data_IF_415663992441
#
_entry.id   IF_415663992441
#
_cell.length_a   1.000
_cell.length_b   1.000
_cell.length_c   1.000
_cell.angle_alpha   90.00
_cell.angle_beta   90.00
_cell.angle_gamma   90.00
#
_symmetry.space_group_name_H-M   'P 1'
#
loop_
_entity.id
_entity.type
_entity.pdbx_description
1 polymer ?
#
# COMPACT_ATOMS: atom_id res chain seq x y z
N UNK A 1 -12.17 34.15 -3.42
CA UNK A 1 -12.73 32.39 -4.08
C UNK A 1 -11.34 32.02 -3.54
N UNK A 2 -11.67 30.82 -2.63
CA UNK A 2 -10.41 30.23 -2.19
C UNK A 2 -9.67 29.03 -3.11
N UNK A 3 -9.02 28.43 -2.60
CA UNK A 3 -8.11 27.46 -3.38
C UNK A 3 -9.56 26.53 -3.59
N UNK A 4 -10.01 26.10 -2.52
CA UNK A 4 -11.05 25.17 -2.86
C UNK A 4 -12.09 25.13 -3.69
N UNK A 5 -12.58 26.19 -3.65
CA UNK A 5 -13.15 26.92 -4.52
C UNK A 5 -13.44 26.30 -5.88
N UNK A 6 -11.83 27.15 -6.01
CA UNK A 6 -11.47 27.18 -7.75
C UNK A 6 -10.79 25.56 -8.01
N UNK A 7 -10.79 24.67 -7.25
CA UNK A 7 -10.21 23.36 -7.13
C UNK A 7 -11.94 22.81 -7.84
N UNK A 8 -13.24 23.33 -7.24
CA UNK A 8 -14.15 22.60 -7.96
C UNK A 8 -14.89 23.24 -9.07
N UNK A 9 -13.75 24.20 -9.65
CA UNK A 9 -14.15 24.21 -10.86
C UNK A 9 -13.59 24.13 -11.84
N UNK A 10 -12.25 23.26 -11.90
CA UNK A 10 -11.41 22.61 -12.89
C UNK A 10 -10.65 21.39 -12.24
N UNK A 11 -10.76 20.16 -13.36
CA UNK A 11 -9.84 19.30 -12.65
C UNK A 11 -8.95 19.38 -13.24
N UNK A 12 -7.87 18.11 -12.58
CA UNK A 12 -6.97 17.64 -13.28
C UNK A 12 -6.92 17.76 -15.04
N UNK A 13 -7.80 16.65 -15.44
CA UNK A 13 -7.21 16.91 -16.38
C UNK A 13 -6.94 18.05 -16.86
N UNK A 14 -8.43 18.68 -17.10
CA UNK A 14 -8.13 20.80 -17.55
C UNK A 14 -6.78 21.55 -17.20
N UNK A 15 -6.62 21.40 -16.10
CA UNK A 15 -5.43 21.58 -15.91
C UNK A 15 -4.05 21.32 -16.92
N UNK A 16 -3.95 19.77 -16.95
CA UNK A 16 -3.02 19.65 -17.76
C UNK A 16 -3.26 20.01 -19.20
N UNK A 17 -4.37 20.27 -19.89
CA UNK A 17 -4.74 19.98 -21.11
C UNK A 17 -4.69 21.59 -21.22
N UNK A 18 -4.82 22.25 -20.68
CA UNK A 18 -4.23 24.17 -20.67
C UNK A 18 -2.96 23.93 -20.95
N UNK A 19 -1.87 24.01 -20.26
CA UNK A 19 -0.54 23.92 -20.62
C UNK A 19 -0.09 23.03 -21.82
N UNK A 20 -0.17 21.83 -21.62
CA UNK A 20 -0.04 20.83 -22.85
C UNK A 20 -0.82 20.55 -23.92
N UNK A 21 -2.04 20.57 -24.17
CA UNK A 21 -2.94 20.91 -25.32
C UNK A 21 -3.73 18.97 -24.58
N UNK A 22 -3.66 18.43 -26.30
CA UNK A 22 -4.30 16.98 -25.87
C UNK A 22 -4.03 16.15 -25.54
N UNK A 23 -3.93 15.45 -24.44
CA UNK A 23 -3.13 15.11 -23.59
C UNK A 23 -3.37 13.92 -24.04
N UNK A 24 -2.98 12.32 -23.69
CA UNK A 24 -3.21 11.37 -23.80
C UNK A 24 -2.59 10.14 -22.81
N UNK A 25 -3.29 10.09 -21.62
CA UNK A 25 -2.78 9.24 -20.12
C UNK A 25 -1.70 8.07 -20.86
N UNK A 26 -0.48 7.65 -20.42
CA UNK A 26 0.03 7.10 -20.62
C UNK A 26 1.09 7.04 -21.68
N UNK A 27 1.11 7.80 -22.66
CA UNK A 27 1.86 8.21 -23.52
C UNK A 27 3.09 9.02 -22.56
N UNK A 28 4.28 8.91 -22.89
CA UNK A 28 5.55 9.33 -23.38
C UNK A 28 5.82 10.59 -24.04
N UNK A 29 5.74 11.78 -23.56
CA UNK A 29 6.44 12.88 -24.44
C UNK A 29 7.76 13.61 -23.90
N UNK A 30 8.12 14.71 -24.61
CA UNK A 30 9.21 15.37 -24.05
C UNK A 30 8.66 15.84 -22.68
N UNK A 31 10.01 16.09 -21.87
CA UNK A 31 9.53 17.21 -20.48
C UNK A 31 9.74 18.65 -21.12
N UNK A 32 7.97 18.69 -20.33
CA UNK A 32 7.84 19.94 -20.29
C UNK A 32 8.35 21.09 -19.31
N UNK A 33 8.96 20.26 -18.47
CA UNK A 33 9.67 21.15 -17.30
C UNK A 33 10.84 21.21 -17.34
N UNK A 34 11.87 20.76 -18.42
CA UNK A 34 13.08 20.91 -18.85
C UNK A 34 13.20 21.59 -20.14
N UNK A 35 14.23 22.43 -20.59
CA UNK A 35 14.59 23.23 -21.56
C UNK A 35 15.37 21.66 -22.16
N UNK A 36 14.81 21.76 -23.89
CA UNK A 36 15.77 20.66 -24.71
C UNK A 36 15.88 19.45 -24.25
N UNK A 37 14.77 18.80 -23.42
CA UNK A 37 14.36 17.66 -23.99
C UNK A 37 14.64 16.89 -24.72
N UNK A 38 15.25 15.83 -25.33
CA UNK A 38 15.21 15.29 -26.69
C UNK A 38 14.96 14.22 -26.81
N UNK A 39 14.51 13.32 -25.64
CA UNK A 39 14.10 11.87 -25.34
C UNK A 39 12.61 12.11 -24.56
N UNK A 40 11.41 11.54 -25.02
CA UNK A 40 10.63 11.21 -24.36
C UNK A 40 10.54 10.92 -23.19
N UNK A 41 10.09 11.04 -21.98
CA UNK A 41 10.63 11.37 -20.80
C UNK A 41 9.31 11.66 -19.79
N UNK A 42 8.38 12.24 -20.08
CA UNK A 42 7.55 12.62 -19.35
C UNK A 42 6.37 12.15 -19.42
N UNK A 43 5.58 12.14 -18.52
CA UNK A 43 4.06 11.02 -18.74
C UNK A 43 2.97 11.85 -17.88
N UNK A 44 1.36 11.80 -18.63
CA UNK A 44 0.81 11.78 -17.50
C UNK A 44 -0.15 10.73 -17.25
N UNK A 45 -0.03 10.05 -15.92
CA UNK A 45 -1.26 8.78 -15.95
C UNK A 45 -1.69 8.51 -14.43
N UNK A 46 -2.83 7.51 -14.65
CA UNK A 46 -3.91 7.88 -13.77
C UNK A 46 -3.09 6.72 -12.94
N UNK A 47 -2.96 7.13 -11.35
CA UNK A 47 -2.61 6.55 -10.78
C UNK A 47 -3.96 5.28 -10.11
N UNK A 48 -3.36 4.37 -9.31
CA UNK A 48 -4.10 3.13 -9.09
C UNK A 48 -5.68 3.74 -8.51
N UNK A 49 -5.59 5.06 -7.59
CA UNK A 49 -6.82 5.46 -6.97
C UNK A 49 -7.51 6.42 -7.94
N UNK A 50 -7.00 6.30 -9.27
CA UNK A 50 -7.97 7.29 -10.42
C UNK A 50 -7.58 8.41 -10.52
N UNK A 51 -6.52 9.00 -9.62
CA UNK A 51 -5.69 10.54 -10.04
C UNK A 51 -5.12 10.32 -10.97
N UNK A 52 -5.01 11.88 -11.62
CA UNK A 52 -4.37 11.70 -12.73
C UNK A 52 -2.93 12.59 -12.03
N UNK A 53 -1.82 11.73 -12.32
CA UNK A 53 -0.18 12.32 -12.10
C UNK A 53 0.60 12.41 -12.89
N UNK A 54 1.26 13.17 -12.83
CA UNK A 54 2.91 13.22 -14.03
C UNK A 54 3.87 12.68 -13.49
N UNK A 55 4.66 12.27 -14.06
CA UNK A 55 6.01 11.60 -13.79
C UNK A 55 6.90 12.38 -15.22
N UNK A 56 7.86 13.11 -14.39
CA UNK A 56 9.26 13.58 -15.53
C UNK A 56 10.26 12.52 -15.01
N UNK A 57 10.28 11.02 -15.90
CA UNK A 57 11.51 9.98 -15.85
C UNK A 57 13.05 10.63 -15.51
N UNK A 58 13.55 11.85 -16.36
CA UNK A 58 14.77 11.88 -16.66
C UNK A 58 15.34 12.80 -15.34
N UNK A 59 14.24 13.73 -14.24
CA UNK A 59 14.73 14.13 -13.08
C UNK A 59 14.17 13.38 -11.85
N UNK A 60 13.06 12.60 -12.03
CA UNK A 60 12.55 11.11 -11.26
C UNK A 60 11.16 12.53 -10.25
N UNK A 61 11.07 13.48 -10.90
CA UNK A 61 10.31 14.44 -10.18
C UNK A 61 8.70 13.96 -10.93
N UNK A 62 8.01 13.81 -9.76
CA UNK A 62 6.53 13.42 -10.04
C UNK A 62 5.06 13.94 -9.02
N UNK A 63 4.21 13.96 -9.38
CA UNK A 63 2.65 14.66 -8.18
C UNK A 63 1.33 14.97 -9.18
N UNK A 64 0.87 15.56 -8.52
CA UNK A 64 -0.56 16.49 -9.18
C UNK A 64 -0.94 17.52 -9.90
N UNK A 65 -1.60 17.32 -10.26
CA UNK A 65 -1.74 18.77 -11.32
C UNK A 65 -1.58 19.79 -10.67
N UNK A 66 -1.74 20.33 -9.41
CA UNK A 66 -1.32 21.05 -8.78
C UNK A 66 0.49 21.75 -8.61
N UNK A 67 1.10 20.19 -8.23
CA UNK A 67 2.51 20.50 -8.40
C UNK A 67 2.92 20.55 -9.97
N UNK A 68 2.69 20.18 -10.81
CA UNK A 68 2.82 20.63 -12.16
C UNK A 68 2.78 21.96 -12.71
N UNK A 69 1.38 22.45 -12.08
CA UNK A 69 1.22 23.67 -12.72
C UNK A 69 2.61 24.74 -11.93
N UNK A 70 2.66 24.63 -10.42
CA UNK A 70 3.83 24.75 -9.93
C UNK A 70 5.08 24.84 -10.21
N UNK A 71 5.40 23.76 -10.81
CA UNK A 71 6.94 24.02 -11.41
C UNK A 71 7.00 24.21 -12.87
N UNK A 72 5.90 24.15 -13.73
CA UNK A 72 5.93 24.77 -15.24
C UNK A 72 5.93 26.22 -15.37
N UNK A 73 5.16 26.45 -14.16
CA UNK A 73 5.01 28.39 -13.95
C UNK A 73 6.13 28.88 -12.81
N UNK A 74 6.73 28.11 -12.42
CA UNK A 74 7.35 28.75 -11.45
C UNK A 74 7.35 29.17 -10.43
N UNK A 75 5.99 29.17 -9.99
CA UNK A 75 5.38 29.63 -8.59
C UNK A 75 5.98 29.33 -7.92
N UNK A 76 6.06 29.95 -6.65
CA UNK A 76 6.19 30.19 -5.50
C UNK A 76 5.33 29.78 -4.45
N UNK A 77 4.50 30.77 -4.13
CA UNK A 77 3.42 30.92 -3.16
C UNK A 77 2.13 30.11 -3.63
N UNK A 78 1.16 30.26 -2.39
CA UNK A 78 -0.01 29.87 -2.40
C UNK A 78 -1.00 31.28 -3.34
N UNK A 79 -1.01 31.98 -3.80
CA UNK A 79 -1.43 33.32 -3.77
C UNK A 79 -1.12 33.41 -5.46
N UNK A 80 0.00 33.28 -5.57
CA UNK A 80 0.26 32.87 -7.16
C UNK A 80 -0.19 31.60 -8.15
N UNK A 81 -0.57 30.42 -6.96
CA UNK A 81 -1.24 29.14 -7.78
C UNK A 81 -2.67 29.58 -7.59
N UNK A 82 -3.20 30.02 -6.59
CA UNK A 82 -4.81 30.77 -6.78
C UNK A 82 -5.27 31.57 -8.05
N UNK A 83 -3.89 32.35 -8.24
CA UNK A 83 -3.89 33.36 -9.22
C UNK A 83 -4.50 32.78 -10.49
N UNK A 84 -3.06 32.11 -10.72
CA UNK A 84 -3.25 31.09 -12.09
C UNK A 84 -3.90 30.27 -12.04
N UNK A 85 -4.85 29.47 -10.85
CA UNK A 85 -6.31 28.65 -11.20
C UNK A 85 -6.85 29.96 -11.67
N UNK A 86 -7.34 30.48 -11.57
CA UNK A 86 -8.45 31.67 -11.75
C UNK A 86 -8.34 32.37 -12.57
N UNK A 87 -7.22 32.28 -13.04
CA UNK A 87 -6.99 32.24 -14.86
C UNK A 87 -7.11 31.20 -15.90
N UNK A 88 -7.70 30.29 -15.54
CA UNK A 88 -7.51 28.99 -16.13
C UNK A 88 -9.17 28.68 -15.93
N UNK A 89 -9.73 28.99 -15.32
CA UNK A 89 -10.72 29.07 -14.68
C UNK A 89 -12.01 30.13 -15.94
N UNK A 90 -11.47 31.15 -15.79
CA UNK A 90 -11.98 32.09 -16.94
C UNK A 90 -11.71 31.99 -17.83
N UNK A 91 -10.89 31.46 -18.55
CA UNK A 91 -10.81 31.40 -20.31
C UNK A 91 -11.04 30.04 -20.01
N UNK A 92 -11.39 29.12 -19.43
CA UNK A 92 -12.39 28.13 -19.79
C UNK A 92 -13.78 27.81 -19.70
N UNK A 93 -14.03 29.61 -19.45
CA UNK A 93 -15.84 29.98 -18.92
C UNK A 93 -15.86 31.32 -19.31
N UNK A 94 -15.78 31.10 -21.15
CA UNK A 94 -17.18 32.30 -21.51
C UNK A 94 -18.51 31.48 -21.97
N UNK A 95 -19.36 31.23 -20.68
CA UNK A 95 -20.88 31.32 -21.33
C UNK A 95 -21.23 29.58 -21.59
N UNK A 96 -20.19 28.29 -21.64
CA UNK A 96 -20.76 27.25 -22.22
C UNK A 96 -20.15 26.00 -21.81
N UNK A 97 -19.97 25.95 -20.40
CA UNK A 97 -19.60 23.92 -20.55
C UNK A 97 -20.72 24.00 -19.65
N UNK A 98 -21.82 23.02 -19.96
CA UNK A 98 -22.49 22.27 -19.21
C UNK A 98 -21.59 21.43 -18.31
N UNK A 99 -21.81 22.50 -16.91
CA UNK A 99 -21.02 21.48 -15.56
C UNK A 99 -21.79 20.31 -15.52
N UNK A 100 -20.72 19.25 -16.15
CA UNK A 100 -21.31 17.90 -15.60
C UNK A 100 -20.91 17.85 -14.13
N UNK A 101 -21.32 18.87 -13.39
CA UNK A 101 -21.90 18.58 -11.84
C UNK A 101 -22.26 17.58 -11.03
N UNK A 102 -21.60 16.36 -11.74
CA UNK A 102 -21.92 15.18 -11.20
C UNK A 102 -20.73 14.07 -11.36
N UNK A 103 -19.62 14.49 -11.06
CA UNK A 103 -18.92 13.79 -10.88
C UNK A 103 -18.74 14.47 -9.38
N UNK A 104 -19.15 13.86 -8.76
CA UNK A 104 -18.85 13.93 -7.36
C UNK A 104 -17.86 13.29 -7.88
N UNK A 105 -16.54 13.66 -6.75
CA UNK A 105 -15.18 13.00 -6.16
C UNK A 105 -16.09 11.32 -5.54
N UNK A 106 -16.10 10.84 -6.16
CA UNK A 106 -16.64 9.63 -6.08
C UNK A 106 -16.02 8.91 -5.42
N UNK A 107 -15.75 8.83 -3.95
CA UNK A 107 -15.48 8.27 -3.61
C UNK A 107 -15.00 6.98 -3.99
N UNK A 108 -13.47 7.02 -3.88
CA UNK A 108 -12.64 5.62 -4.71
C UNK A 108 -14.32 4.87 -5.16
N UNK A 109 -13.73 4.90 -6.85
CA UNK A 109 -14.59 3.55 -7.25
C UNK A 109 -14.32 2.56 -6.97
N UNK A 110 -14.67 1.53 -6.07
CA UNK A 110 -14.63 0.87 -5.20
C UNK A 110 -14.27 -0.79 -5.84
N UNK A 111 -13.21 -0.77 -6.48
CA UNK A 111 -12.62 -1.61 -7.39
C UNK A 111 -13.18 -2.85 -6.62
N UNK A 112 -14.27 -3.41 -7.41
CA UNK A 112 -14.49 -4.30 -7.07
C UNK A 112 -14.13 -5.94 -7.60
N UNK A 113 -13.24 -6.43 -6.38
CA UNK A 113 -12.71 -7.90 -6.61
C UNK A 113 -13.10 -9.04 -6.41
N UNK A 114 -13.38 -9.60 -7.95
CA UNK A 114 -14.02 -11.15 -7.38
C UNK A 114 -13.10 -12.05 -7.05
N UNK A 115 -13.45 -13.71 -7.11
CA UNK A 115 -12.20 -14.22 -6.75
C UNK A 115 -12.99 -15.61 -7.66
N UNK A 116 -12.07 -16.83 -8.22
CA UNK A 116 -12.71 -18.28 -8.41
C UNK A 116 -11.08 -18.72 -7.52
N UNK A 117 -11.92 -19.76 -6.47
CA UNK A 117 -10.93 -20.37 -5.76
C UNK A 117 -10.39 -21.73 -6.26
N UNK A 118 -9.42 -22.09 -6.21
CA UNK A 118 -8.92 -23.62 -6.17
C UNK A 118 -8.64 -24.19 -5.03
N UNK A 119 -8.33 -25.63 -5.09
CA UNK A 119 -7.60 -26.13 -3.82
C UNK A 119 -5.74 -25.60 -4.30
N UNK A 120 -5.28 -26.02 -3.18
CA UNK A 120 -3.88 -25.49 -2.97
C UNK A 120 -3.33 -26.58 -3.77
N UNK A 121 -2.38 -26.47 -5.22
CA UNK A 121 -1.76 -26.95 -5.45
C UNK A 121 0.15 -27.86 -4.69
N UNK A 122 0.81 -28.56 -5.55
CA UNK A 122 1.90 -28.80 -4.49
C UNK A 122 2.92 -27.74 -5.02
N UNK A 123 2.89 -26.88 -5.96
CA UNK A 123 3.15 -25.73 -6.13
C UNK A 123 2.86 -24.87 -5.35
N UNK A 124 1.88 -24.59 -5.33
CA UNK A 124 1.67 -23.55 -3.86
C UNK A 124 1.72 -23.61 -2.81
N UNK A 125 1.62 -25.20 -2.35
CA UNK A 125 2.45 -25.56 -0.80
C UNK A 125 4.06 -25.96 -0.90
N UNK A 126 4.95 -25.65 -1.83
CA UNK A 126 6.31 -25.80 -2.22
C UNK A 126 6.31 -23.93 -1.77
N UNK A 127 5.56 -23.17 -2.75
CA UNK A 127 5.56 -21.81 -1.90
C UNK A 127 5.94 -21.35 -1.14
N UNK A 128 4.28 -21.85 -0.13
CA UNK A 128 4.06 -21.63 1.22
C UNK A 128 5.49 -21.87 2.37
N UNK A 129 5.80 -23.25 1.92
CA UNK A 129 7.02 -24.32 2.55
C UNK A 129 7.62 -23.85 2.68
N UNK A 130 8.66 -22.76 2.03
CA UNK A 130 9.82 -21.87 2.18
C UNK A 130 9.65 -20.65 3.06
N UNK A 131 8.80 -20.21 3.60
CA UNK A 131 8.49 -19.44 4.48
C UNK A 131 8.34 -20.50 5.64
N UNK A 132 7.89 -21.83 6.06
CA UNK A 132 7.37 -22.35 6.56
C UNK A 132 5.97 -21.64 7.40
N UNK A 133 5.36 -21.79 6.45
CA UNK A 133 3.37 -20.96 6.45
C UNK A 133 3.12 -22.54 6.17
N UNK A 134 2.66 -23.06 7.19
CA UNK A 134 1.20 -24.51 6.78
C UNK A 134 0.05 -23.91 6.26
N UNK A 135 -0.57 -25.52 5.30
CA UNK A 135 -1.94 -24.78 4.61
C UNK A 135 -2.89 -24.49 5.90
N UNK A 136 -2.99 -25.07 7.04
CA UNK A 136 -3.72 -24.36 8.38
C UNK A 136 -3.67 -23.18 8.47
N UNK A 137 -2.51 -22.83 8.51
CA UNK A 137 -2.39 -21.31 8.49
C UNK A 137 -2.65 -20.30 7.71
N UNK A 138 -2.56 -20.85 6.33
CA UNK A 138 -3.15 -20.23 5.28
C UNK A 138 -4.61 -19.95 5.41
N UNK A 139 -4.88 -20.89 5.78
CA UNK A 139 -6.67 -21.24 5.58
C UNK A 139 -7.09 -20.27 6.96
N UNK A 140 -6.35 -20.25 8.30
CA UNK A 140 -6.60 -19.30 9.29
C UNK A 140 -7.16 -17.96 8.99
N UNK A 141 -5.80 -17.69 7.98
CA UNK A 141 -5.85 -16.62 7.73
C UNK A 141 -6.19 -15.93 6.68
N UNK A 142 -7.00 -17.12 5.84
CA UNK A 142 -8.15 -16.51 5.04
C UNK A 142 -7.53 -16.31 3.70
N UNK A 143 -6.18 -16.99 3.46
CA UNK A 143 -5.53 -17.27 2.29
C UNK A 143 -5.93 -18.01 0.92
N UNK A 144 -6.16 -17.59 0.31
CA UNK A 144 -6.86 -19.04 -0.56
C UNK A 144 -5.85 -18.97 -2.32
N UNK A 145 -5.57 -20.27 -2.90
CA UNK A 145 -4.95 -20.80 -3.82
C UNK A 145 -6.63 -19.85 -4.83
N UNK A 146 -6.27 -19.06 -6.13
CA UNK A 146 -7.25 -18.57 -6.68
C UNK A 146 -6.95 -19.08 -8.68
N UNK A 147 -7.71 -19.66 -9.43
CA UNK A 147 -7.73 -19.73 -10.66
C UNK A 147 -8.12 -18.27 -11.19
N UNK A 148 -8.57 -17.61 -11.00
CA UNK A 148 -8.08 -16.34 -11.64
C UNK A 148 -8.99 -14.87 -10.44
N UNK A 149 -8.74 -14.08 -10.73
CA UNK A 149 -9.27 -12.93 -10.30
C UNK A 149 -9.99 -11.79 -11.35
N UNK A 150 -11.03 -11.56 -10.84
CA UNK A 150 -11.44 -10.24 -11.80
C UNK A 150 -11.56 -8.95 -10.83
N UNK A 151 -11.48 -7.54 -11.51
CA UNK A 151 -11.63 -6.36 -11.08
C UNK A 151 -13.22 -5.91 -11.74
N UNK A 152 -13.88 -5.37 -11.17
CA UNK A 152 -14.73 -5.04 -11.95
C UNK A 152 -15.97 -5.71 -13.04
N UNK A 153 -16.04 -6.83 -12.87
CA UNK A 153 -16.44 -8.03 -13.65
C UNK A 153 -15.21 -7.89 -14.95
N UNK A 154 -14.48 -7.50 -14.92
CA UNK A 154 -13.48 -8.36 -16.06
C UNK A 154 -12.42 -9.17 -15.50
N UNK A 155 -11.82 -9.80 -16.13
CA UNK A 155 -10.83 -10.87 -15.67
C UNK A 155 -9.67 -10.18 -15.75
N UNK A 156 -8.72 -10.03 -14.51
CA UNK A 156 -7.64 -9.49 -14.75
C UNK A 156 -6.31 -10.58 -14.62
N UNK A 157 -6.30 -11.47 -14.22
CA UNK A 157 -5.23 -12.22 -14.20
C UNK A 157 -6.21 -14.23 -14.18
N UNK A 158 -4.90 -14.44 -14.56
CA UNK A 158 -5.42 -16.43 -14.57
C UNK A 158 -4.07 -17.15 -14.37
N UNK A 159 -4.30 -18.04 -13.10
CA UNK A 159 -3.42 -19.15 -12.88
C UNK A 159 -2.82 -19.58 -13.91
N UNK A 160 -1.62 -19.64 -13.61
CA UNK A 160 -0.32 -20.68 -14.03
C UNK A 160 0.72 -21.34 -13.51
N UNK A 161 1.39 -22.37 -13.54
CA UNK A 161 1.92 -23.27 -12.57
C UNK A 161 3.26 -22.06 -12.46
N UNK A 162 4.03 -21.57 -13.43
CA UNK A 162 5.10 -20.65 -13.40
C UNK A 162 4.48 -19.71 -12.55
N UNK A 163 3.48 -19.24 -12.49
CA UNK A 163 2.82 -17.53 -12.11
C UNK A 163 1.90 -17.74 -11.12
N UNK A 164 1.86 -18.57 -9.99
CA UNK A 164 0.55 -18.77 -8.48
C UNK A 164 0.07 -17.54 -8.04
N UNK A 165 -1.18 -17.56 -7.99
CA UNK A 165 -1.67 -16.30 -7.58
C UNK A 165 -2.52 -16.75 -6.18
N UNK A 166 -2.82 -15.56 -5.40
CA UNK A 166 -3.25 -16.09 -4.23
C UNK A 166 -4.34 -14.87 -3.48
N UNK A 167 -5.39 -15.27 -3.01
CA UNK A 167 -6.45 -14.03 -2.67
C UNK A 167 -6.26 -13.91 -0.73
N UNK A 168 -6.04 -12.77 -0.44
CA UNK A 168 -6.15 -12.53 1.10
C UNK A 168 -7.32 -11.76 1.19
N UNK A 169 -8.07 -12.89 2.06
CA UNK A 169 -9.65 -12.41 2.45
C UNK A 169 -9.55 -11.45 3.67
N UNK A 170 -9.64 -10.34 3.75
CA UNK A 170 -9.78 -9.58 4.71
C UNK A 170 -11.38 -9.07 5.08
N UNK A 171 -12.12 -9.81 5.56
CA UNK A 171 -13.77 -9.33 6.33
C UNK A 171 -14.06 -9.42 4.61
N UNK A 172 -14.99 -8.27 3.74
CA UNK A 172 -15.34 -8.69 2.49
C UNK A 172 -14.22 -8.43 1.87
N UNK A 173 -13.53 -7.75 1.79
CA UNK A 173 -12.48 -7.02 0.61
C UNK A 173 -11.27 -8.04 0.38
N UNK A 174 -10.40 -7.92 -1.05
CA UNK A 174 -9.59 -9.07 -1.11
C UNK A 174 -8.27 -8.14 -1.59
N UNK A 175 -7.37 -8.76 -1.17
CA UNK A 175 -5.85 -8.36 -1.91
C UNK A 175 -5.46 -9.79 -2.51
N UNK A 176 -5.18 -9.64 -3.62
CA UNK A 176 -4.62 -10.10 -4.65
C UNK A 176 -2.74 -10.58 -4.74
N UNK A 177 -2.39 -11.15 -4.44
CA UNK A 177 -0.47 -11.58 -4.61
C UNK A 177 -0.20 -12.65 -5.41
N UNK A 178 0.70 -12.00 -6.66
CA UNK A 178 1.17 -12.61 -6.97
C UNK A 178 2.23 -12.86 -7.55
N UNK A 179 3.29 -13.34 -6.40
CA UNK A 179 4.59 -13.44 -6.18
C UNK A 179 5.45 -13.31 -6.92
N UNK A 180 5.61 -14.25 -8.01
CA UNK A 180 6.13 -14.50 -9.50
C UNK A 180 6.19 -13.17 -10.22
N UNK A 181 5.20 -12.44 -10.68
CA UNK A 181 5.08 -10.79 -11.31
C UNK A 181 6.04 -9.92 -11.03
N UNK A 182 5.92 -9.06 -12.03
CA UNK A 182 6.85 -7.72 -11.76
C UNK A 182 5.95 -6.93 -10.43
N UNK A 183 6.72 -5.74 -9.56
CA UNK A 183 6.78 -4.93 -8.84
C UNK A 183 5.26 -4.95 -8.77
N UNK A 184 5.06 -3.88 -10.01
CA UNK A 184 3.66 -3.32 -10.32
C UNK A 184 3.00 -3.74 -10.42
N UNK A 185 2.29 -5.38 -10.54
CA UNK A 185 1.39 -6.05 -10.83
C UNK A 185 1.49 -7.25 -10.04
N UNK A 186 2.41 -7.06 -9.08
CA UNK A 186 2.31 -8.17 -7.92
C UNK A 186 1.30 -7.98 -6.91
N UNK A 187 0.79 -6.75 -6.57
CA UNK A 187 -0.01 -6.82 -5.59
C UNK A 187 -1.36 -5.78 -6.75
N UNK A 188 -2.45 -6.90 -6.10
CA UNK A 188 -3.58 -5.87 -6.60
C UNK A 188 -4.71 -6.09 -5.10
N UNK A 189 -5.23 -4.66 -4.51
CA UNK A 189 -6.21 -4.51 -3.22
C UNK A 189 -7.41 -3.89 -3.87
N UNK A 190 -8.81 -4.10 -2.87
CA UNK A 190 -9.38 -2.88 -2.68
C UNK A 190 -9.80 -3.25 -1.04
N UNK A 191 -8.40 -3.52 0.13
CA UNK A 191 -8.43 -3.02 1.04
C UNK A 191 -8.30 -1.48 1.41
N UNK A 192 -9.14 -0.80 2.02
CA UNK A 192 -8.97 0.18 2.88
C UNK A 192 -8.03 0.33 4.23
N UNK A 193 -7.78 1.34 4.71
CA UNK A 193 -7.28 1.16 6.11
C UNK A 193 -8.13 0.76 6.94
N UNK A 194 -8.96 0.53 7.40
CA UNK A 194 -10.03 0.03 7.86
C UNK A 194 -9.95 -2.09 7.95
N UNK A 195 -8.97 -2.15 6.59
CA UNK A 195 -8.89 -4.02 6.66
C UNK A 195 -7.87 -4.13 7.09
N UNK A 196 -7.11 -4.41 8.43
CA UNK A 196 -6.26 -4.88 9.19
C UNK A 196 -6.08 -5.90 9.36
N UNK A 197 -5.02 -6.57 8.62
CA UNK A 197 -4.79 -7.95 8.47
C UNK A 197 -3.99 -8.74 9.58
N UNK A 198 -4.75 -9.69 9.99
CA UNK A 198 -4.65 -10.31 11.32
C UNK A 198 -5.03 -9.72 11.99
N UNK A 199 -6.60 -8.87 11.92
CA UNK A 199 -7.15 -8.59 13.00
C UNK A 199 -8.22 -9.47 13.54
N UNK A 200 -8.76 -10.24 12.90
CA UNK A 200 -9.95 -11.36 12.87
C UNK A 200 -9.48 -12.31 13.54
N UNK A 201 -7.92 -12.87 13.37
CA UNK A 201 -7.64 -14.20 13.57
C UNK A 201 -6.58 -14.11 15.05
N UNK A 202 -6.76 -12.59 16.00
CA UNK A 202 -6.54 -12.42 17.00
C UNK A 202 -7.56 -13.15 18.32
N UNK A 203 -6.96 -13.63 19.27
CA UNK A 203 -7.75 -13.72 20.51
C UNK A 203 -8.61 -12.64 20.92
N UNK A 204 -9.70 -13.05 21.25
CA UNK A 204 -10.69 -11.89 21.60
C UNK A 204 -10.19 -11.21 23.46
N UNK A 205 -9.84 -12.24 23.77
CA UNK A 205 -9.09 -11.51 25.29
C UNK A 205 -8.24 -11.19 25.35
N UNK A 206 -7.17 -10.72 24.41
CA UNK A 206 -6.09 -10.06 23.74
C UNK A 206 -5.00 -11.23 24.05
N UNK A 207 -3.68 -10.50 25.06
CA UNK A 207 -2.49 -11.49 25.37
C UNK A 207 -1.61 -10.63 25.77
N UNK A 208 -0.29 -11.24 25.93
CA UNK A 208 0.97 -10.68 26.79
C UNK A 208 1.30 -9.58 25.65
N UNK A 209 1.61 -10.11 24.43
CA UNK A 209 2.46 -8.99 23.42
C UNK A 209 1.68 -9.44 21.99
N UNK A 210 1.41 -8.01 21.08
CA UNK A 210 1.10 -8.20 19.89
C UNK A 210 1.88 -7.20 18.97
N UNK A 211 2.25 -7.86 17.97
CA UNK A 211 3.42 -7.52 16.77
C UNK A 211 2.77 -6.91 15.40
N UNK A 212 2.97 -5.44 15.32
CA UNK A 212 2.18 -4.71 14.54
C UNK A 212 3.64 -4.68 13.13
N UNK A 213 3.94 -5.54 12.09
CA UNK A 213 4.68 -5.74 11.06
C UNK A 213 3.83 -5.52 9.74
N UNK A 214 4.83 -5.16 8.43
CA UNK A 214 4.50 -4.62 7.05
C UNK A 214 3.33 -5.31 6.40
N UNK A 215 3.14 -6.88 6.26
CA UNK A 215 2.71 -7.48 5.56
C UNK A 215 1.94 -8.97 6.42
N UNK A 216 1.08 -9.43 5.64
CA UNK A 216 0.10 -10.57 6.06
C UNK A 216 1.38 -12.09 6.38
N UNK A 217 2.06 -11.71 5.28
CA UNK A 217 2.89 -13.11 5.05
C UNK A 217 3.96 -13.26 6.49
N UNK A 218 4.41 -11.68 6.91
CA UNK A 218 5.06 -11.92 8.32
C UNK A 218 4.42 -12.25 9.58
N UNK A 219 3.22 -11.47 9.32
CA UNK A 219 1.88 -11.93 10.34
C UNK A 219 1.66 -13.66 10.57
N UNK A 220 1.60 -14.27 9.44
CA UNK A 220 1.53 -15.84 9.26
C UNK A 220 2.60 -16.26 9.73
N UNK A 221 4.02 -15.88 9.34
CA UNK A 221 5.58 -16.36 9.91
C UNK A 221 5.28 -16.44 11.55
N UNK A 222 5.28 -14.97 11.87
CA UNK A 222 5.47 -14.92 13.62
C UNK A 222 4.21 -16.13 14.26
N UNK A 223 3.11 -16.38 13.66
CA UNK A 223 2.07 -17.29 13.59
C UNK A 223 2.64 -18.81 14.23
N UNK A 224 3.36 -18.54 12.78
CA UNK A 224 3.90 -20.47 13.00
C UNK A 224 5.24 -20.11 14.01
N UNK A 225 5.70 -19.47 14.83
CA UNK A 225 6.44 -19.27 16.06
C UNK A 225 5.78 -19.05 17.26
N UNK A 226 4.41 -18.80 16.96
CA UNK A 226 3.53 -18.95 18.66
C UNK A 226 3.59 -17.43 18.68
N UNK A 227 3.65 -16.27 17.57
CA UNK A 227 3.40 -14.97 18.60
C UNK A 227 2.25 -14.16 17.66
N UNK A 228 1.36 -13.30 18.67
CA UNK A 228 0.29 -12.80 17.39
C UNK A 228 0.80 -11.62 16.92
N UNK A 229 0.07 -11.10 15.60
CA UNK A 229 0.96 -10.16 14.56
C UNK A 229 -0.20 -9.39 13.60
N UNK A 230 -0.19 -7.94 13.96
CA UNK A 230 -1.09 -7.62 12.16
C UNK A 230 -0.30 -6.87 11.48
N UNK A 231 -1.10 -6.66 10.89
CA UNK A 231 -0.59 -5.76 9.49
C UNK A 231 -1.48 -4.56 9.16
N UNK A 232 -0.59 -3.30 8.72
CA UNK A 232 -1.73 -2.68 8.17
C UNK A 232 -2.27 -3.18 6.48
N UNK A 233 -3.53 -2.35 5.82
CA UNK A 233 -3.61 -2.83 4.38
C UNK A 233 -2.40 -2.41 3.63
N UNK A 234 -1.51 -2.18 3.55
CA UNK A 234 -0.67 -1.77 2.62
C UNK A 234 0.74 -0.86 3.36
N UNK A 235 1.76 -0.95 3.06
CA UNK A 235 3.26 -0.12 3.36
C UNK A 235 2.68 1.36 3.58
N UNK A 236 1.98 2.15 3.18
CA UNK A 236 2.26 3.21 3.14
C UNK A 236 0.25 3.70 4.18
N UNK A 237 0.10 2.87 4.49
CA UNK A 237 -0.97 3.02 5.10
C UNK A 237 -1.12 2.78 6.20
N UNK A 238 -1.58 3.95 8.15
CA UNK A 238 -1.48 3.47 9.47
C UNK A 238 -2.88 2.76 9.63
N UNK A 239 -2.48 2.35 10.60
CA UNK A 239 -3.85 1.47 11.12
C UNK A 239 -4.78 2.24 12.17
N UNK A 240 -6.06 2.55 12.16
CA UNK A 240 -6.48 3.41 12.37
C UNK A 240 -6.66 3.37 13.60
N UNK A 241 -6.62 4.90 14.80
CA UNK A 241 -6.22 4.53 15.61
C UNK A 241 -7.16 4.52 17.08
N UNK A 242 -8.50 3.90 16.53
CA UNK A 242 -9.37 3.84 17.40
C UNK A 242 -10.11 2.35 17.33
N UNK A 243 -9.20 1.39 16.49
CA UNK A 243 -8.46 0.35 16.57
C UNK A 243 -7.49 -0.11 17.39
N UNK A 244 -6.23 0.79 17.25
CA UNK A 244 -5.10 0.68 18.05
C UNK A 244 -5.37 1.03 19.74
N UNK A 245 -6.65 1.53 20.07
CA UNK A 245 -6.94 1.75 21.06
C UNK A 245 -7.61 0.63 21.52
N UNK A 246 -8.55 -0.09 21.10
CA UNK A 246 -9.25 -0.81 21.62
C UNK A 246 -8.07 -1.92 21.56
N UNK A 247 -7.24 -2.32 20.82
CA UNK A 247 -6.01 -2.92 20.80
C UNK A 247 -4.89 -3.17 21.95
N UNK A 248 -4.55 -1.76 22.14
CA UNK A 248 -4.03 -1.33 23.93
C UNK A 248 -4.87 -1.82 24.83
N UNK A 249 -6.28 -1.96 25.29
CA UNK A 249 -6.96 -2.21 26.33
C UNK A 249 -6.61 -3.63 26.54
N UNK A 250 -6.19 -4.61 25.44
CA UNK A 250 -6.12 -6.00 25.48
C UNK A 250 -5.18 -6.82 25.11
N UNK A 251 -4.02 -6.31 24.89
CA UNK A 251 -2.65 -6.70 25.00
C UNK A 251 -1.95 -5.93 25.99
N UNK A 252 -0.71 -6.43 26.45
CA UNK A 252 0.28 -5.73 28.11
C UNK A 252 0.74 -4.85 27.13
N UNK A 253 1.51 -5.60 25.89
CA UNK A 253 2.86 -5.28 25.03
C UNK A 253 2.30 -4.69 23.54
N UNK A 254 2.63 -3.97 23.25
CA UNK A 254 2.85 -3.95 21.28
C UNK A 254 3.87 -3.69 20.99
N UNK A 255 4.53 -3.76 19.92
CA UNK A 255 6.11 -3.60 19.61
C UNK A 255 5.19 -3.71 18.13
N UNK A 256 6.59 -2.94 17.52
CA UNK A 256 7.08 -2.82 15.57
C UNK A 256 7.90 -3.69 15.15
N UNK A 257 7.36 -4.31 14.43
CA UNK A 257 8.87 -5.33 13.77
C UNK A 257 8.69 -4.70 12.29
N UNK A 258 9.57 -4.06 11.62
CA UNK A 258 9.51 -3.38 9.90
C UNK A 258 10.62 -4.12 10.08
N UNK A 259 10.84 -3.46 8.36
CA UNK A 259 11.83 -3.93 7.09
C UNK A 259 13.53 -2.92 8.00
N UNK A 260 14.12 -3.56 7.58
CA UNK A 260 15.64 -2.95 7.82
C UNK A 260 16.25 -2.12 6.51
N UNK A 261 15.21 -2.00 5.69
CA UNK A 261 15.41 -1.03 4.69
C UNK A 261 15.31 0.94 4.67
N UNK A 262 15.57 1.15 3.86
CA UNK A 262 15.92 2.45 4.25
C UNK A 262 14.31 3.45 4.47
N UNK A 263 13.36 2.86 3.60
CA UNK A 263 12.00 2.82 3.67
C UNK A 263 11.38 2.50 4.67
N UNK A 264 11.85 1.27 5.09
CA UNK A 264 11.12 0.32 6.58
C UNK A 264 11.33 0.85 7.68
N UNK A 265 12.82 1.54 7.87
CA UNK A 265 12.90 2.24 8.87
C UNK A 265 12.36 3.66 9.16
N UNK A 266 12.35 4.12 8.19
CA UNK A 266 11.61 5.38 7.83
C UNK A 266 10.30 4.80 8.57
N UNK A 267 9.38 4.04 8.14
CA UNK A 267 7.82 3.78 8.08
C UNK A 267 7.93 3.15 9.59
N UNK A 268 8.85 2.61 10.50
CA UNK A 268 9.45 2.41 11.97
C UNK A 268 9.23 3.40 13.15
N UNK A 269 9.53 4.68 12.18
CA UNK A 269 10.06 5.40 13.18
C UNK A 269 8.77 6.58 13.53
N UNK A 270 8.12 6.71 11.49
CA UNK A 270 6.76 7.60 11.96
C UNK A 270 5.53 6.59 12.69
N UNK A 271 5.43 5.59 12.79
CA UNK A 271 4.92 3.82 13.79
C UNK A 271 4.73 4.52 14.93
N UNK A 272 6.39 4.29 15.16
CA UNK A 272 6.74 4.48 16.71
C UNK A 272 6.35 5.94 16.84
N UNK A 273 6.68 7.39 16.75
CA UNK A 273 6.41 8.64 16.80
C UNK A 273 4.72 8.71 16.88
N UNK A 274 3.79 8.05 16.56
CA UNK A 274 2.67 8.11 15.83
C UNK A 274 1.93 7.32 17.35
N UNK A 275 2.29 5.92 17.32
CA UNK A 275 1.66 5.06 18.28
C UNK A 275 2.75 4.94 19.86
N UNK A 276 4.02 5.80 19.31
CA UNK A 276 4.62 5.68 20.92
C UNK A 276 4.61 4.47 21.29
N UNK A 277 4.72 3.38 20.41
CA UNK A 277 5.27 2.02 20.18
C UNK A 277 6.96 1.84 20.03
N UNK A 278 7.57 1.01 20.93
CA UNK A 278 8.93 0.48 20.38
C UNK A 278 8.97 0.15 19.00
N UNK A 279 10.33 0.01 18.49
CA UNK A 279 9.99 -0.74 17.33
C UNK A 279 11.83 -1.42 17.41
N UNK A 280 11.70 -2.36 16.63
CA UNK A 280 12.87 -3.49 16.37
C UNK A 280 13.02 -3.86 14.76
N UNK A 281 14.04 -4.41 14.95
CA UNK A 281 14.39 -4.98 13.32
C UNK A 281 14.93 -6.52 13.44
N UNK A 282 14.56 -7.18 12.52
CA UNK A 282 15.55 -8.20 12.11
C UNK A 282 17.42 -8.24 12.52
N UNK A 283 17.97 -9.68 12.77
CA UNK A 283 19.29 -8.98 13.26
C UNK A 283 19.88 -9.05 12.14
N UNK A 284 20.91 -8.62 11.94
CA UNK A 284 21.77 -8.35 10.87
C UNK A 284 22.48 -10.01 10.17
N UNK A 285 22.54 -10.44 11.38
CA UNK A 285 23.27 -12.29 11.27
C UNK A 285 22.42 -13.24 10.00
N UNK A 286 21.01 -12.79 9.77
CA UNK A 286 20.41 -13.33 9.23
C UNK A 286 19.97 -12.40 7.60
N UNK A 287 20.90 -12.06 7.47
CA UNK A 287 21.37 -11.26 5.78
C UNK A 287 19.74 -11.12 5.09
N UNK A 288 18.39 -10.88 5.99
CA UNK A 288 17.33 -10.45 5.77
C UNK A 288 16.70 -9.21 6.02
N UNK A 289 15.79 -8.65 5.43
CA UNK A 289 15.16 -7.31 5.34
C UNK A 289 14.10 -7.32 6.35
N UNK A 290 12.93 -8.69 5.88
CA UNK A 290 12.25 -9.01 7.07
C UNK A 290 11.78 -10.33 7.59
N UNK A 291 10.96 -10.69 8.68
CA UNK A 291 10.87 -11.85 9.14
C UNK A 291 10.64 -13.17 7.92
N UNK A 292 9.81 -12.78 7.01
CA UNK A 292 9.65 -13.72 5.81
C UNK A 292 10.84 -13.84 5.10
N UNK A 293 11.85 -13.20 5.20
CA UNK A 293 12.91 -13.17 4.61
C UNK A 293 13.85 -13.97 4.96
N UNK A 294 13.59 -13.93 6.66
CA UNK A 294 14.80 -14.23 7.52
C UNK A 294 14.77 -16.43 7.47
N UNK A 295 13.07 -16.18 7.16
CA UNK A 295 12.54 -17.98 7.78
C UNK A 295 13.04 -18.28 6.32
N UNK A 296 12.90 -17.87 5.32
CA UNK A 296 13.07 -18.45 3.80
C UNK A 296 14.68 -18.50 3.82
N UNK A 297 15.87 -17.92 4.16
CA UNK A 297 17.02 -17.99 4.14
C UNK A 297 17.85 -18.60 5.05
N UNK A 298 17.60 -18.65 6.53
CA UNK A 298 17.73 -19.64 7.73
C UNK A 298 17.10 -20.82 7.80
N UNK A 299 17.71 -20.84 9.17
CA UNK A 299 16.85 -22.32 10.23
C UNK A 299 16.25 -21.54 10.66
N UNK A 300 14.60 -21.86 9.76
CA UNK A 300 13.35 -21.82 11.43
C UNK A 300 14.00 -21.47 12.82
N UNK A 301 14.20 -22.75 13.31
CA UNK A 301 14.21 -22.60 14.59
C UNK A 301 15.62 -21.65 15.09
N UNK A 302 16.70 -21.37 14.15
CA UNK A 302 17.69 -20.08 14.56
C UNK A 302 16.74 -18.54 14.99
N UNK A 303 15.66 -18.11 13.54
CA UNK A 303 15.10 -16.89 13.95
C UNK A 303 14.27 -16.78 14.77
N UNK A 304 13.52 -18.43 15.16
CA UNK A 304 12.23 -18.29 16.20
C UNK A 304 13.47 -18.11 17.78
N UNK A 305 14.48 -18.90 18.06
CA UNK A 305 15.52 -18.56 19.36
C UNK A 305 15.93 -17.13 19.32
N UNK A 306 16.01 -16.58 17.98
CA UNK A 306 16.32 -14.88 18.09
C UNK A 306 15.46 -14.36 18.89
N UNK A 307 14.15 -14.63 18.28
CA UNK A 307 13.25 -13.67 18.23
C UNK A 307 12.56 -13.89 19.84
N UNK A 308 12.51 -15.12 20.26
CA UNK A 308 12.11 -15.48 21.67
C UNK A 308 13.27 -14.65 22.74
N UNK A 309 14.41 -14.72 22.18
CA UNK A 309 15.12 -14.16 23.29
C UNK A 309 14.78 -12.69 23.20
N UNK A 310 14.72 -12.05 21.85
CA UNK A 310 14.56 -10.73 21.75
C UNK A 310 13.77 -9.96 22.37
N UNK A 311 12.09 -11.17 22.50
CA UNK A 311 10.60 -10.35 22.86
C UNK A 311 10.83 -11.08 24.67
N UNK A 312 11.23 -11.60 25.20
CA UNK A 312 11.38 -12.01 26.30
C UNK A 312 11.47 -11.03 27.41
N UNK A 313 12.24 -10.03 27.60
CA UNK A 313 12.79 -8.62 28.21
C UNK A 313 11.22 -8.00 28.55
N UNK A 314 10.32 -8.08 26.99
CA UNK A 314 9.09 -7.51 26.78
C UNK A 314 7.65 -7.96 27.59
N UNK A 315 8.28 -9.27 27.35
CA UNK A 315 7.07 -10.05 27.81
C UNK A 315 6.90 -10.25 29.60
N UNK A 316 8.27 -10.61 30.16
CA UNK A 316 8.74 -10.77 31.56
C UNK A 316 8.76 -9.17 32.40
N UNK A 317 9.22 -7.91 32.23
CA UNK A 317 8.41 -6.70 32.33
C UNK A 317 7.60 -6.05 32.71
N UNK A 318 6.30 -7.49 32.95
CA UNK A 318 5.33 -7.75 33.51
C UNK A 318 4.60 -8.35 34.76
N UNK A 319 5.70 -8.69 35.69
CA UNK A 319 5.39 -8.91 36.70
C UNK A 319 4.92 -8.08 38.09
N UNK A 320 3.47 -8.11 38.64
CA UNK A 320 4.11 -6.40 39.11
C UNK A 320 4.24 -6.44 40.77
#
# INVERSE_FOLDING_TARGET
MSLKDLLNKVDDYTIYSYYLGNIKPGKLINSPLRNNDKMPSFAIFYSREGALLFKDHGTGVSGNALKFMKLYKGLQTRDELERELLRIVRRINPTNVQINTTKEYTSRVDTDIGIVRQPFTEIDKRYWKQFHISIDTLRRYNVFSIKYFLCNRVVRGTYKEDSPMYAYKVYDKFKIYRPLASKYTKWRTNLTNRHVQGLAELPKEGGDLLIITKSLKDVMCLYEMGFYAISASSETTFIPEDILKSLRSKWKKMLILYDRDKTGMQKARDYSKRYKLHAFFVNKKFNAKDISDAVKNNSFSDVKAWLDKTLTPYIRDYDP
#
